data_IF_984194839505
#
_entry.id   IF_984194839505
#
_cell.length_a   1.000
_cell.length_b   1.000
_cell.length_c   1.000
_cell.angle_alpha   90.00
_cell.angle_beta   90.00
_cell.angle_gamma   90.00
#
_symmetry.space_group_name_H-M   'P 1'
#
loop_
_entity.id
_entity.type
_entity.pdbx_description
1 polymer ?
#
# COMPACT_ATOMS: atom_id res chain seq x y z
N UNK A 1 -71.16 -13.44 -22.58
CA UNK A 1 -70.76 -13.33 -21.34
C UNK A 1 -69.04 -14.23 -20.84
N UNK A 2 -68.89 -15.19 -21.00
CA UNK A 2 -67.54 -16.40 -21.05
C UNK A 2 -66.80 -15.74 -21.58
N UNK A 3 -66.47 -15.07 -22.41
CA UNK A 3 -65.24 -14.64 -23.27
C UNK A 3 -65.00 -13.40 -22.46
N UNK A 4 -65.90 -12.55 -22.16
CA UNK A 4 -65.33 -11.11 -21.82
C UNK A 4 -65.05 -11.37 -20.25
N UNK A 5 -65.15 -12.36 -19.42
CA UNK A 5 -64.59 -12.38 -18.00
C UNK A 5 -63.79 -13.41 -18.41
N UNK A 6 -62.99 -13.88 -19.76
CA UNK A 6 -61.71 -14.72 -19.41
C UNK A 6 -60.99 -13.51 -20.21
N UNK A 7 -61.11 -12.31 -20.76
CA UNK A 7 -60.22 -10.98 -21.15
C UNK A 7 -60.45 -10.67 -19.70
N UNK A 8 -60.83 -10.19 -19.10
CA UNK A 8 -60.80 -9.65 -17.60
C UNK A 8 -59.70 -10.26 -17.25
N UNK A 9 -59.98 -11.49 -16.85
CA UNK A 9 -59.13 -11.96 -15.75
C UNK A 9 -57.01 -12.27 -16.56
N UNK A 10 -57.26 -12.44 -17.55
CA UNK A 10 -55.91 -12.24 -18.03
C UNK A 10 -55.77 -11.14 -17.86
N UNK A 11 -56.13 -9.72 -18.23
CA UNK A 11 -55.70 -8.23 -18.09
C UNK A 11 -55.20 -8.35 -16.74
N UNK A 12 -56.31 -8.51 -15.38
CA UNK A 12 -55.81 -8.94 -14.47
C UNK A 12 -54.48 -9.42 -13.68
N UNK A 13 -54.47 -10.61 -14.64
CA UNK A 13 -52.90 -12.01 -14.59
C UNK A 13 -51.59 -10.84 -14.99
N UNK A 14 -52.01 -10.25 -16.15
CA UNK A 14 -50.91 -9.69 -16.98
C UNK A 14 -50.40 -8.22 -15.75
N UNK A 15 -51.39 -7.52 -15.59
CA UNK A 15 -51.60 -6.72 -14.55
C UNK A 15 -50.84 -7.18 -13.19
N UNK A 16 -51.07 -7.86 -12.51
CA UNK A 16 -50.52 -8.65 -11.43
C UNK A 16 -48.91 -8.94 -11.50
N UNK A 17 -48.70 -9.79 -13.25
CA UNK A 17 -47.35 -10.48 -13.11
C UNK A 17 -46.23 -9.35 -13.08
N UNK A 18 -46.67 -7.59 -13.70
CA UNK A 18 -45.85 -6.59 -14.37
C UNK A 18 -45.67 -5.84 -12.83
N UNK A 19 -46.87 -5.91 -12.20
CA UNK A 19 -46.41 -5.07 -10.93
C UNK A 19 -45.53 -6.19 -9.54
N UNK A 20 -45.38 -7.59 -9.45
CA UNK A 20 -44.77 -8.06 -9.22
C UNK A 20 -43.38 -8.14 -9.48
N UNK A 21 -43.44 -8.58 -10.71
CA UNK A 21 -42.03 -8.17 -11.97
C UNK A 21 -41.25 -6.77 -11.24
N UNK A 22 -42.10 -5.69 -11.11
CA UNK A 22 -41.72 -4.16 -11.00
C UNK A 22 -40.93 -4.39 -9.30
N UNK A 23 -42.04 -4.78 -8.83
CA UNK A 23 -41.32 -5.06 -6.71
C UNK A 23 -40.51 -5.93 -6.84
N UNK A 24 -40.01 -7.04 -7.72
CA UNK A 24 -39.04 -8.20 -7.51
C UNK A 24 -37.76 -7.94 -8.32
N UNK A 25 -37.89 -6.58 -9.01
CA UNK A 25 -36.66 -6.02 -9.82
C UNK A 25 -35.18 -5.57 -8.60
N UNK A 26 -35.30 -4.60 -8.40
CA UNK A 26 -34.66 -4.57 -7.08
C UNK A 26 -34.08 -5.76 -6.17
N UNK A 27 -34.23 -6.77 -6.42
CA UNK A 27 -34.22 -8.21 -5.80
C UNK A 27 -33.40 -8.99 -6.24
N UNK A 28 -33.85 -9.40 -7.60
CA UNK A 28 -33.17 -9.69 -8.74
C UNK A 28 -31.90 -9.24 -10.10
N UNK A 29 -31.97 -7.54 -10.25
CA UNK A 29 -30.88 -7.42 -10.27
C UNK A 29 -29.48 -7.43 -9.15
N UNK A 30 -28.04 -7.34 -9.65
CA UNK A 30 -27.19 -7.44 -9.06
C UNK A 30 -27.48 -5.90 -8.59
N UNK A 31 -27.17 -5.60 -7.20
CA UNK A 31 -27.27 -4.02 -6.96
C UNK A 31 -25.19 -4.06 -7.35
N UNK A 32 -25.64 -2.86 -8.15
CA UNK A 32 -23.87 -2.08 -8.22
C UNK A 32 -23.76 -1.79 -6.78
N UNK A 33 -22.62 -2.56 -6.04
CA UNK A 33 -22.22 -1.91 -5.15
C UNK A 33 -21.41 -0.49 -5.70
N UNK A 34 -22.59 0.63 -5.98
CA UNK A 34 -21.25 1.81 -5.36
C UNK A 34 -20.96 1.93 -3.75
N UNK A 35 -19.72 1.61 -4.25
CA UNK A 35 -18.70 1.31 -2.94
C UNK A 35 -18.46 2.91 -2.66
N UNK A 36 -19.47 3.46 -2.17
CA UNK A 36 -19.04 4.44 -0.99
C UNK A 36 -17.64 4.22 -0.53
N UNK A 37 -16.58 4.76 -0.78
CA UNK A 37 -15.05 4.49 -0.30
C UNK A 37 -15.65 4.66 0.85
N UNK A 38 -15.75 3.39 1.67
CA UNK A 38 -15.60 3.46 3.46
C UNK A 38 -14.98 4.02 3.90
N UNK A 39 -13.54 3.66 3.95
CA UNK A 39 -12.19 4.04 4.20
C UNK A 39 -12.78 5.65 4.30
N UNK A 40 -12.41 6.57 2.93
CA UNK A 40 -12.39 7.79 3.05
C UNK A 40 -13.86 8.54 3.65
N UNK A 41 -15.25 7.86 3.87
CA UNK A 41 -15.90 8.31 4.49
C UNK A 41 -15.53 7.92 5.91
N UNK A 42 -15.11 6.68 6.48
CA UNK A 42 -14.79 6.86 7.97
C UNK A 42 -13.53 7.56 8.28
N UNK A 43 -12.21 8.36 7.39
CA UNK A 43 -11.50 9.45 7.47
C UNK A 43 -11.87 10.72 7.61
N UNK A 44 -13.22 10.82 6.65
CA UNK A 44 -14.02 12.24 6.79
C UNK A 44 -14.98 12.01 8.01
N UNK A 45 -15.23 11.32 8.67
CA UNK A 45 -16.32 11.39 10.00
C UNK A 45 -15.05 11.29 11.05
N UNK A 46 -13.98 10.89 11.16
CA UNK A 46 -12.78 10.71 12.72
C UNK A 46 -12.10 12.00 12.30
N UNK A 47 -12.13 12.44 11.27
CA UNK A 47 -10.71 13.90 10.85
C UNK A 47 -9.41 13.03 10.82
N UNK A 48 -9.17 11.67 11.03
CA UNK A 48 -7.70 11.52 10.91
C UNK A 48 -7.30 10.12 10.21
N UNK A 49 -6.25 9.99 9.44
CA UNK A 49 -5.49 9.51 8.73
C UNK A 49 -4.29 8.24 9.69
N UNK A 50 -4.77 7.63 9.80
CA UNK A 50 -3.81 6.56 10.45
C UNK A 50 -2.54 5.84 9.44
N UNK A 51 -1.17 6.43 9.56
CA UNK A 51 -0.46 6.24 8.82
C UNK A 51 0.88 5.11 9.58
N UNK A 52 1.38 4.46 8.88
CA UNK A 52 2.46 3.95 9.20
C UNK A 52 3.77 4.06 8.44
N UNK A 53 4.72 4.38 9.36
CA UNK A 53 6.38 4.71 8.52
C UNK A 53 7.03 3.77 9.69
N UNK A 54 8.30 3.26 8.93
CA UNK A 54 9.80 2.58 9.92
C UNK A 54 10.71 3.88 9.55
N UNK A 55 10.64 4.97 10.66
CA UNK A 55 11.72 6.01 11.14
C UNK A 55 13.05 5.29 11.24
N UNK A 56 13.21 4.32 10.10
CA UNK A 56 14.65 4.23 10.11
C UNK A 56 15.76 4.49 8.70
N UNK A 57 14.76 5.42 8.45
CA UNK A 57 15.93 6.08 6.71
C UNK A 57 15.83 7.65 6.80
N UNK A 58 16.69 8.16 7.45
CA UNK A 58 17.11 9.42 7.37
C UNK A 58 17.97 9.71 6.20
N UNK A 59 17.23 11.01 4.89
CA UNK A 59 16.58 11.96 5.81
C UNK A 59 14.76 11.74 5.63
N UNK A 60 14.14 10.79 5.00
CA UNK A 60 13.31 10.52 4.51
C UNK A 60 12.13 10.57 5.91
N UNK A 61 12.15 9.90 6.40
CA UNK A 61 11.48 9.84 8.47
C UNK A 61 12.34 8.69 9.02
N UNK A 62 12.33 9.47 10.15
CA UNK A 62 13.25 9.69 11.18
C UNK A 62 12.79 9.93 12.74
N UNK A 63 13.28 9.51 13.73
CA UNK A 63 12.73 9.88 14.86
C UNK A 63 13.60 10.97 15.53
N UNK A 64 13.26 12.29 15.83
CA UNK A 64 13.76 13.28 16.31
C UNK A 64 14.27 13.10 17.88
N UNK A 65 14.84 14.28 18.24
CA UNK A 65 15.34 14.14 19.72
C UNK A 65 14.72 13.92 20.48
N UNK A 66 13.50 14.42 20.33
CA UNK A 66 12.35 14.07 21.12
C UNK A 66 11.36 12.76 21.07
N UNK A 67 11.83 12.19 20.12
CA UNK A 67 11.10 10.99 19.69
C UNK A 67 9.95 11.16 18.60
N UNK A 68 9.57 12.28 17.83
CA UNK A 68 8.81 12.56 17.58
C UNK A 68 9.40 11.84 15.72
N UNK A 69 8.42 11.48 14.65
CA UNK A 69 8.45 11.10 13.38
C UNK A 69 8.65 12.11 13.04
N UNK A 70 9.92 12.82 11.86
CA UNK A 70 9.49 13.56 10.93
C UNK A 70 10.44 13.09 10.08
N UNK A 71 10.42 14.23 8.99
CA UNK A 71 12.00 13.52 7.58
C UNK A 71 10.42 13.76 6.29
N UNK A 72 11.25 13.79 5.59
CA UNK A 72 10.74 14.76 3.84
C UNK A 72 9.61 13.91 3.76
N UNK A 73 8.85 12.59 3.83
CA UNK A 73 8.01 12.13 3.57
C UNK A 73 6.65 12.31 4.37
N UNK A 74 7.51 12.28 5.76
CA UNK A 74 6.38 12.54 7.09
C UNK A 74 6.07 14.38 6.67
N UNK A 75 6.88 15.42 6.65
CA UNK A 75 6.11 16.96 5.73
C UNK A 75 4.90 16.72 4.59
N UNK A 76 5.56 16.19 3.96
CA UNK A 76 4.86 15.82 2.53
C UNK A 76 3.56 15.40 2.68
N UNK A 77 3.41 13.99 3.94
CA UNK A 77 1.96 13.97 4.13
C UNK A 77 1.07 14.27 5.01
N UNK A 78 1.81 15.85 5.88
CA UNK A 78 1.55 15.86 6.86
C UNK A 78 1.11 17.71 6.07
N UNK A 79 1.06 17.94 4.86
CA UNK A 79 1.04 19.40 4.29
C UNK A 79 -0.19 18.78 3.19
N UNK A 80 -0.45 17.54 3.15
CA UNK A 80 -1.20 16.53 2.18
C UNK A 80 -2.64 16.98 3.51
N UNK A 81 -2.82 16.20 4.13
CA UNK A 81 -3.96 16.41 5.55
C UNK A 81 -4.04 17.49 5.98
N UNK A 82 -3.43 18.14 6.40
CA UNK A 82 -3.39 19.85 6.43
C UNK A 82 -4.34 20.80 5.02
N UNK A 83 -3.85 20.33 4.90
CA UNK A 83 -4.98 20.98 3.24
C UNK A 83 -6.31 20.16 2.99
N UNK A 84 -6.39 18.94 3.24
CA UNK A 84 -7.76 17.83 3.40
C UNK A 84 -8.19 19.18 5.06
N UNK A 85 -7.78 19.22 5.76
CA UNK A 85 -8.52 19.96 7.11
C UNK A 85 -8.43 18.48 7.66
N UNK A 86 -7.45 17.56 7.59
CA UNK A 86 -7.28 16.04 8.45
C UNK A 86 -6.32 16.19 9.01
N UNK A 87 -6.10 15.40 10.41
CA UNK A 87 -5.16 15.00 10.85
C UNK A 87 -4.22 13.45 10.93
N UNK A 88 -2.97 13.52 10.57
CA UNK A 88 -2.19 12.22 10.96
C UNK A 88 -2.29 11.70 11.71
N UNK A 89 -2.23 10.52 12.25
CA UNK A 89 -1.74 9.44 13.20
C UNK A 89 -0.94 9.03 12.71
N UNK A 90 0.49 9.40 13.32
CA UNK A 90 1.89 8.07 13.03
C UNK A 90 1.66 7.22 13.65
N UNK A 91 2.53 5.88 13.26
CA UNK A 91 2.77 4.74 13.72
C UNK A 91 3.80 4.05 13.55
N UNK A 92 4.83 4.35 14.44
CA UNK A 92 6.07 3.25 14.13
C UNK A 92 5.89 1.54 13.70
N UNK A 93 6.06 1.86 12.62
CA UNK A 93 5.48 -0.04 12.20
C UNK A 93 7.20 -0.15 11.42
N UNK A 94 7.33 -1.59 11.49
CA UNK A 94 8.19 -2.06 10.69
C UNK A 94 8.06 -2.32 9.26
N UNK A 95 9.19 -1.86 8.17
CA UNK A 95 8.87 -1.70 6.93
C UNK A 95 8.41 -2.62 6.32
N UNK A 96 8.19 -4.26 6.39
CA UNK A 96 7.65 -5.36 6.03
C UNK A 96 6.27 -5.57 6.82
N UNK A 97 6.11 -5.11 7.48
CA UNK A 97 4.43 -5.16 7.83
C UNK A 97 3.31 -3.62 7.44
N UNK A 98 3.58 -2.65 7.02
CA UNK A 98 2.96 -1.87 6.81
C UNK A 98 2.17 -1.87 5.60
N UNK A 99 2.62 -2.74 4.51
CA UNK A 99 1.61 -3.11 3.53
C UNK A 99 0.39 -3.90 3.61
N UNK A 100 0.93 -4.47 4.27
CA UNK A 100 0.17 -5.52 5.01
C UNK A 100 -0.84 -5.43 6.12
N UNK A 101 -0.72 -4.10 6.99
CA UNK A 101 -1.36 -3.57 7.76
C UNK A 101 -2.76 -2.54 7.20
N UNK A 102 -2.40 -2.13 6.03
CA UNK A 102 -2.93 -1.23 4.73
C UNK A 102 -3.79 -1.90 4.66
N UNK A 103 -3.51 -3.15 3.93
CA UNK A 103 -4.17 -4.22 3.37
C UNK A 103 -5.29 -4.86 4.08
N UNK A 104 -4.71 -4.76 5.17
CA UNK A 104 -5.91 -5.32 6.60
C UNK A 104 -6.90 -4.39 6.94
N UNK A 105 -6.53 -2.72 7.15
CA UNK A 105 -6.92 -1.91 7.03
C UNK A 105 -6.83 -1.75 8.53
N UNK A 106 -6.29 -2.03 9.58
CA UNK A 106 -6.19 -1.20 10.90
C UNK A 106 -4.76 -0.14 10.16
N UNK A 107 -4.00 0.09 9.34
CA UNK A 107 -3.81 1.52 8.86
C UNK A 107 -4.30 1.97 7.42
N UNK A 108 -4.60 3.28 7.45
CA UNK A 108 -5.39 3.93 5.96
C UNK A 108 -4.46 4.20 5.36
N UNK A 109 -2.56 4.46 5.19
CA UNK A 109 -2.08 4.70 4.38
C UNK A 109 -0.47 4.15 5.13
N UNK A 110 0.05 4.27 4.10
CA UNK A 110 1.99 3.69 4.86
C UNK A 110 2.77 4.64 3.64
N UNK A 111 3.60 4.97 4.72
CA UNK A 111 4.18 6.15 3.79
C UNK A 111 5.52 5.70 4.64
N UNK A 112 6.33 4.94 3.60
CA UNK A 112 7.87 4.55 3.96
C UNK A 112 9.40 4.52 2.84
N UNK A 113 8.76 5.31 2.09
CA UNK A 113 9.63 5.25 1.44
C UNK A 113 9.87 4.10 -0.28
N UNK A 114 8.34 3.24 -0.04
CA UNK A 114 7.51 2.20 -0.98
C UNK A 114 8.24 2.37 -2.47
N UNK A 115 8.63 1.29 -3.12
CA UNK A 115 9.04 1.48 -4.57
C UNK A 115 7.82 0.41 -5.22
N UNK A 116 7.14 1.67 -6.20
CA UNK A 116 5.70 0.94 -6.91
C UNK A 116 6.08 -0.39 -7.59
N UNK A 117 5.84 -1.47 -7.15
CA UNK A 117 6.31 -3.03 -8.05
C UNK A 117 4.55 -3.69 -8.25
N UNK A 118 5.10 -4.34 -9.45
CA UNK A 118 3.23 -5.03 -9.86
C UNK A 118 2.62 -5.48 -8.86
N UNK A 119 3.83 -6.81 -8.24
CA UNK A 119 3.25 -7.39 -7.27
C UNK A 119 2.37 -6.68 -5.47
N UNK A 120 2.80 -5.38 -5.53
CA UNK A 120 2.34 -4.02 -4.68
C UNK A 120 1.06 -3.48 -5.04
N UNK A 121 1.04 -3.43 -6.47
CA UNK A 121 -0.12 -2.84 -6.73
C UNK A 121 -1.35 -3.85 -7.18
N UNK A 122 -1.07 -4.91 -6.78
CA UNK A 122 -2.31 -6.30 -6.75
C UNK A 122 -2.93 -5.93 -5.38
N UNK A 123 -2.19 -5.45 -4.36
CA UNK A 123 -2.48 -5.32 -2.76
C UNK A 123 -2.80 -4.12 -2.45
N UNK A 124 -2.35 -3.29 -2.76
CA UNK A 124 -2.57 -1.94 -2.01
C UNK A 124 -2.64 -0.73 -3.69
N UNK A 125 -3.28 0.13 -3.26
CA UNK A 125 -3.63 1.62 -4.02
C UNK A 125 -2.19 2.62 -3.44
N UNK A 126 -1.39 2.99 -4.81
CA UNK A 126 -0.43 4.10 -4.95
C UNK A 126 -0.65 5.28 -5.22
N UNK A 127 -0.15 6.54 -4.12
CA UNK A 127 0.03 7.13 -5.01
C UNK A 127 0.60 7.69 -6.10
N UNK A 128 0.47 9.09 -6.47
CA UNK A 128 1.45 9.64 -8.07
C UNK A 128 3.05 9.54 -6.78
N UNK A 129 4.39 8.90 -7.49
CA UNK A 129 5.64 8.92 -7.56
C UNK A 129 5.79 10.62 -6.79
N UNK A 130 6.16 10.58 -5.60
CA UNK A 130 7.31 11.96 -5.05
C UNK A 130 8.75 11.51 -5.03
N UNK A 131 9.23 10.60 -5.46
CA UNK A 131 10.33 10.61 -5.26
C UNK A 131 10.92 9.37 -6.37
N UNK A 132 12.49 9.62 -6.62
CA UNK A 132 12.66 8.39 -7.57
C UNK A 132 14.24 8.13 -6.96
N UNK A 133 14.95 6.80 -6.68
CA UNK A 133 15.85 6.57 -6.32
C UNK A 133 16.78 5.23 -7.02
N UNK A 134 17.74 5.19 -7.35
CA UNK A 134 18.90 4.11 -7.96
C UNK A 134 19.40 3.14 -6.52
N UNK A 135 19.15 2.29 -7.07
CA UNK A 135 19.44 1.03 -6.13
C UNK A 135 21.02 1.35 -5.47
N UNK A 136 21.98 1.54 -4.12
CA UNK A 136 23.19 1.80 -4.21
C UNK A 136 23.39 0.55 -2.53
N UNK A 137 24.55 0.17 -3.04
CA UNK A 137 25.16 -0.38 -1.83
C UNK A 137 26.60 0.80 -1.32
N UNK A 138 26.55 0.68 -0.19
CA UNK A 138 27.81 1.05 0.88
C UNK A 138 28.87 -0.17 1.26
N UNK A 139 29.89 0.35 1.06
CA UNK A 139 31.09 -0.25 1.96
C UNK A 139 32.00 0.49 2.38
N UNK A 140 32.26 -0.09 3.77
CA UNK A 140 33.06 0.89 4.68
C UNK A 140 34.17 0.60 3.99
N UNK A 141 35.41 1.74 3.60
CA UNK A 141 36.66 2.19 3.26
C UNK A 141 37.88 0.84 3.86
N UNK A 142 37.71 0.70 4.95
CA UNK A 142 38.22 -0.40 5.68
C UNK A 142 38.70 -2.22 5.04
N UNK A 143 36.71 -2.41 4.78
CA UNK A 143 36.31 -3.86 4.34
C UNK A 143 37.01 -3.62 2.71
N UNK A 144 36.44 -2.55 2.23
CA UNK A 144 37.34 -2.34 1.02
C UNK A 144 38.61 -2.70 0.49
N UNK A 145 39.57 -2.14 1.63
CA UNK A 145 41.00 -1.94 1.09
C UNK A 145 41.44 -3.28 1.78
N UNK A 146 40.63 -3.64 3.05
CA UNK A 146 41.40 -5.28 3.86
C UNK A 146 40.78 -6.39 2.80
N UNK A 147 39.86 -6.35 1.91
CA UNK A 147 39.92 -7.37 0.90
C UNK A 147 39.80 -6.84 -0.55
N UNK A 148 41.07 -6.09 -1.10
CA UNK A 148 41.58 -4.90 -2.05
C UNK A 148 40.70 -5.01 -3.16
N UNK A 149 39.25 -4.33 -2.58
CA UNK A 149 38.17 -4.30 -3.90
C UNK A 149 38.58 -2.67 -4.16
N UNK A 150 38.72 -2.89 -5.62
CA UNK A 150 38.97 -1.51 -6.40
C UNK A 150 37.54 -1.26 -7.07
N UNK A 151 36.61 -2.26 -7.52
CA UNK A 151 35.49 -2.23 -7.99
C UNK A 151 34.20 -3.01 -8.30
N UNK A 152 32.84 -2.83 -8.12
CA UNK A 152 31.93 -3.77 -8.16
C UNK A 152 31.44 -3.04 -9.62
N UNK A 153 31.19 -3.87 -10.15
CA UNK A 153 30.38 -4.07 -11.73
C UNK A 153 29.39 -4.72 -11.86
N UNK A 154 28.49 -5.70 -10.77
CA UNK A 154 27.62 -6.16 -11.05
C UNK A 154 26.99 -6.75 -9.28
N UNK A 155 25.82 -7.49 -9.46
CA UNK A 155 25.57 -7.60 -8.09
C UNK A 155 25.91 -9.10 -7.84
N UNK A 156 26.51 -10.21 -8.71
CA UNK A 156 27.17 -11.19 -8.47
C UNK A 156 28.42 -10.71 -8.60
N UNK A 157 29.35 -10.29 -8.35
CA UNK A 157 30.94 -9.38 -7.91
C UNK A 157 30.66 -9.63 -6.44
N UNK A 158 29.35 -9.48 -5.33
CA UNK A 158 28.90 -9.60 -4.07
C UNK A 158 29.38 -10.90 -4.05
N UNK A 159 29.29 -11.87 -4.62
CA UNK A 159 29.40 -13.40 -4.47
C UNK A 159 30.32 -13.40 -4.67
N UNK A 160 31.09 -13.51 -5.70
CA UNK A 160 32.35 -13.51 -6.00
C UNK A 160 33.83 -13.49 -5.24
N UNK A 161 33.26 -11.94 -4.36
CA UNK A 161 34.22 -11.37 -3.49
C UNK A 161 34.00 -12.07 -1.82
N UNK A 162 32.81 -12.86 -2.35
CA UNK A 162 32.56 -13.13 -0.87
C UNK A 162 31.84 -12.17 0.44
N UNK A 163 31.18 -11.80 -0.09
CA UNK A 163 30.97 -10.08 0.44
C UNK A 163 29.64 -10.54 0.62
N UNK A 164 29.24 -10.14 2.01
CA UNK A 164 27.69 -10.39 2.49
C UNK A 164 27.38 -8.99 3.03
N UNK A 165 25.74 -8.97 2.40
CA UNK A 165 25.18 -7.58 2.02
C UNK A 165 24.21 -7.89 3.03
N UNK A 166 24.08 -6.37 3.76
CA UNK A 166 22.85 -6.21 4.50
C UNK A 166 22.05 -5.51 4.27
N UNK A 167 20.50 -5.94 3.96
CA UNK A 167 19.30 -5.56 3.17
C UNK A 167 18.21 -5.43 4.56
N UNK A 168 17.31 -4.52 4.47
CA UNK A 168 15.90 -4.15 5.02
C UNK A 168 15.40 -5.48 4.91
N UNK A 169 14.49 -6.09 5.70
CA UNK A 169 13.05 -6.93 5.23
C UNK A 169 12.31 -6.42 4.49
N UNK A 170 11.71 -7.33 3.50
CA UNK A 170 10.37 -6.87 2.78
C UNK A 170 10.66 -5.64 1.86
N UNK A 171 12.08 -5.19 1.02
CA UNK A 171 12.26 -4.19 0.71
C UNK A 171 12.50 -4.55 -1.18
N UNK A 172 12.61 -3.93 -2.12
CA UNK A 172 12.66 -4.45 -3.14
C UNK A 172 14.42 -5.51 -3.42
N UNK A 173 15.40 -4.09 -3.07
CA UNK A 173 16.65 -4.80 -2.71
C UNK A 173 17.02 -6.09 -2.45
N UNK A 174 16.35 -6.65 -1.35
CA UNK A 174 16.25 -7.94 -0.81
C UNK A 174 16.05 -9.21 -1.63
N UNK A 175 14.87 -9.18 -2.49
CA UNK A 175 14.75 -9.74 -3.64
C UNK A 175 15.26 -9.51 -5.02
N UNK A 176 15.94 -8.67 -5.30
CA UNK A 176 17.31 -8.65 -6.09
C UNK A 176 18.65 -9.46 -5.80
N UNK A 177 18.98 -9.26 -4.26
CA UNK A 177 20.46 -9.69 -3.96
C UNK A 177 20.03 -11.00 -3.55
N UNK A 178 18.47 -11.32 -3.66
CA UNK A 178 18.53 -13.07 -3.36
C UNK A 178 18.37 -13.77 -4.85
N UNK A 179 18.08 -13.20 -5.84
CA UNK A 179 17.74 -13.18 -7.08
C UNK A 179 19.53 -13.31 -7.90
N UNK A 180 20.21 -12.23 -7.30
CA UNK A 180 21.84 -12.75 -7.85
C UNK A 180 22.72 -13.46 -7.21
N UNK A 181 21.91 -14.36 -6.08
CA UNK A 181 22.37 -15.78 -5.68
C UNK A 181 23.46 -14.99 -4.05
N UNK A 182 23.20 -13.56 -3.89
CA UNK A 182 24.15 -13.03 -2.64
C UNK A 182 24.01 -13.40 -1.11
N UNK A 183 24.80 -13.47 -0.32
CA UNK A 183 24.67 -13.68 0.80
C UNK A 183 24.08 -12.67 1.47
N UNK A 184 23.19 -12.31 1.64
CA UNK A 184 22.34 -11.49 2.87
C UNK A 184 22.63 -11.26 4.01
N UNK A 185 22.68 -10.64 5.18
CA UNK A 185 21.99 -10.27 6.34
C UNK A 185 20.97 -9.46 6.50
N UNK A 186 19.63 -10.13 6.55
CA UNK A 186 18.27 -9.19 6.70
C UNK A 186 18.11 -9.02 7.94
N UNK A 187 17.73 -7.66 8.53
CA UNK A 187 17.64 -6.89 9.23
C UNK A 187 15.83 -6.02 9.19
N UNK A 188 15.01 -6.18 10.51
CA UNK A 188 14.16 -5.26 10.21
C UNK A 188 14.16 -4.54 11.13
N UNK A 189 13.38 -3.08 10.98
CA UNK A 189 13.49 -1.91 11.68
C UNK A 189 12.62 -2.29 13.01
#
# INVERSE_FOLDING_TARGET
MAKIITIALVVVMLVVGFVVGLMAGPFLLPQSDSSTDTVWAHIQETGVIRVGTDPTWPPYQMLDDAGDIVGFEVDIADECAERLGLTIEWNDVSFDSIILSVDQGTLDMGVSGFSITAERLEEVSFTLPHSSTLGQVVMLKSTMDAKGITTVDSLEDFKTLGIKVGVQSGNVQQQELQDAGVEIAVWSG
#
